data_IF_081017881170
#
_entry.id   IF_081017881170
#
_cell.length_a   1.000
_cell.length_b   1.000
_cell.length_c   1.000
_cell.angle_alpha   90.00
_cell.angle_beta   90.00
_cell.angle_gamma   90.00
#
_symmetry.space_group_name_H-M   'P 1'
#
loop_
_entity.id
_entity.type
_entity.pdbx_description
1 polymer ?
#
# COMPACT_ATOMS: atom_id res chain seq x y z
N UNK A 1 -2.52 12.27 6.06
CA UNK A 1 -2.88 13.51 5.60
C UNK A 1 -3.59 12.60 4.14
N UNK A 2 -5.16 13.26 4.01
CA UNK A 2 -5.85 12.34 2.78
C UNK A 2 -6.44 13.34 2.33
N UNK A 3 -5.65 13.07 0.75
CA UNK A 3 -5.92 14.01 -0.47
C UNK A 3 -7.14 12.77 -1.19
N UNK A 4 -8.44 13.81 -1.61
CA UNK A 4 -9.54 12.78 -2.08
C UNK A 4 -10.48 13.72 -2.98
N UNK A 5 -10.92 13.02 -3.63
CA UNK A 5 -12.50 13.69 -4.95
C UNK A 5 -13.46 14.02 -3.89
N UNK A 6 -13.95 15.07 -4.14
CA UNK A 6 -15.34 15.95 -3.41
C UNK A 6 -16.36 14.26 -3.17
N UNK A 7 -16.55 14.19 -4.46
CA UNK A 7 -17.27 12.62 -4.61
C UNK A 7 -16.59 11.54 -4.51
N UNK A 8 -17.06 10.51 -3.62
CA UNK A 8 -16.48 9.05 -3.90
C UNK A 8 -17.47 7.83 -3.84
N UNK A 9 -18.91 7.98 -3.98
CA UNK A 9 -19.76 7.06 -4.28
C UNK A 9 -19.63 5.51 -4.90
N UNK A 10 -18.96 6.13 -6.11
CA UNK A 10 -18.62 4.99 -7.04
C UNK A 10 -17.08 4.25 -7.03
N UNK A 11 -16.51 4.89 -6.42
CA UNK A 11 -15.17 4.63 -5.73
C UNK A 11 -15.13 3.41 -4.28
N UNK A 12 -16.07 3.80 -3.39
CA UNK A 12 -16.13 3.15 -2.33
C UNK A 12 -17.22 1.92 -2.79
N UNK A 13 -18.33 2.18 -3.76
CA UNK A 13 -19.31 0.93 -4.08
C UNK A 13 -18.41 -0.33 -5.33
N UNK A 14 -17.78 0.47 -5.87
CA UNK A 14 -16.44 -0.59 -6.62
C UNK A 14 -15.63 -1.50 -5.55
N UNK A 15 -14.85 -0.50 -4.56
CA UNK A 15 -14.05 -0.86 -3.50
C UNK A 15 -14.70 -2.37 -2.76
N UNK A 16 -16.12 -2.23 -2.00
CA UNK A 16 -16.30 -3.20 -1.29
C UNK A 16 -17.32 -3.84 -2.02
N UNK A 17 -17.44 -4.28 -3.58
CA UNK A 17 -17.62 -5.66 -4.66
C UNK A 17 -16.55 -6.14 -4.51
N UNK A 18 -15.06 -5.28 -4.94
CA UNK A 18 -13.86 -6.06 -5.58
C UNK A 18 -13.20 -6.48 -3.52
N UNK A 19 -13.55 -6.36 -2.86
CA UNK A 19 -13.20 -6.81 -1.70
C UNK A 19 -13.71 -8.22 -1.16
N UNK A 20 -14.94 -8.49 -1.19
CA UNK A 20 -15.51 -9.62 -1.29
C UNK A 20 -14.68 -10.80 -1.82
N UNK A 21 -14.26 -10.42 -3.50
CA UNK A 21 -13.39 -11.06 -4.02
C UNK A 21 -12.09 -11.61 -3.99
N UNK A 22 -11.25 -10.75 -3.11
CA UNK A 22 -9.79 -10.87 -2.32
C UNK A 22 -9.39 -11.95 -1.78
N UNK A 23 -8.53 -12.52 -2.29
CA UNK A 23 -8.23 -13.91 -2.00
C UNK A 23 -7.27 -13.26 -0.63
N UNK A 24 -7.24 -13.99 0.40
CA UNK A 24 -5.76 -14.24 1.69
C UNK A 24 -4.98 -14.22 0.97
N UNK A 25 -3.56 -13.59 1.10
CA UNK A 25 -2.11 -13.51 0.25
C UNK A 25 -1.51 -13.67 1.53
N UNK A 26 -0.93 -15.11 0.62
CA UNK A 26 0.36 -15.71 1.37
C UNK A 26 1.88 -15.19 1.85
N UNK A 27 2.09 -15.09 2.84
CA UNK A 27 3.60 -14.43 3.00
C UNK A 27 4.53 -15.32 1.91
N UNK A 28 5.45 -14.72 1.33
CA UNK A 28 6.43 -14.60 0.33
C UNK A 28 8.13 -14.33 0.67
N UNK A 29 8.22 -13.69 1.27
CA UNK A 29 9.24 -13.08 1.92
C UNK A 29 9.91 -12.86 3.41
N UNK A 30 10.84 -12.86 4.00
CA UNK A 30 11.14 -13.09 4.84
C UNK A 30 12.15 -12.00 5.56
N UNK A 31 12.27 -10.98 6.21
CA UNK A 31 13.41 -9.98 6.56
C UNK A 31 13.69 -10.28 8.20
N UNK A 32 14.52 -10.30 8.29
CA UNK A 32 14.74 -10.56 10.01
C UNK A 32 14.23 -11.44 10.64
N UNK A 33 13.55 -10.50 11.66
CA UNK A 33 12.45 -11.66 12.39
C UNK A 33 10.50 -11.67 11.71
N UNK A 34 10.76 -10.80 11.00
CA UNK A 34 9.57 -10.65 10.37
C UNK A 34 9.19 -11.20 8.70
N UNK A 35 7.81 -12.29 8.53
CA UNK A 35 7.35 -12.27 7.15
C UNK A 35 6.45 -11.52 6.88
N UNK A 36 6.67 -11.50 5.35
CA UNK A 36 5.62 -10.50 4.87
C UNK A 36 5.51 -10.48 3.00
N UNK A 37 4.32 -10.52 2.74
CA UNK A 37 3.86 -10.59 1.64
C UNK A 37 4.50 -9.54 0.67
N UNK A 38 5.50 -10.00 -0.29
CA UNK A 38 6.22 -8.60 -1.10
C UNK A 38 4.97 -7.70 -2.15
N UNK A 39 5.25 -6.77 -2.33
CA UNK A 39 4.66 -5.98 -3.40
C UNK A 39 3.91 -6.92 -4.45
N UNK A 40 4.70 -7.47 -4.99
CA UNK A 40 4.41 -8.31 -6.17
C UNK A 40 3.06 -9.70 -5.78
N UNK A 41 3.27 -10.07 -4.57
CA UNK A 41 2.51 -10.92 -4.03
C UNK A 41 1.06 -10.47 -3.68
N UNK A 42 1.01 -9.05 -3.23
CA UNK A 42 0.31 -8.42 -2.78
C UNK A 42 -0.90 -8.08 -4.16
N UNK A 43 -0.20 -7.06 -5.08
CA UNK A 43 -0.87 -7.00 -6.52
C UNK A 43 -1.10 -7.79 -7.54
N UNK A 44 -0.64 -8.92 -7.41
CA UNK A 44 -0.42 -9.79 -8.54
C UNK A 44 -2.17 -10.68 -8.51
N UNK A 45 -3.04 -11.06 -7.41
CA UNK A 45 -4.09 -11.76 -7.27
C UNK A 45 -4.95 -10.69 -6.93
N UNK A 46 -4.96 -9.35 -6.62
CA UNK A 46 -5.71 -8.37 -6.36
C UNK A 46 -5.92 -7.37 -7.68
N UNK A 47 -5.00 -7.29 -8.83
CA UNK A 47 -5.18 -6.71 -10.35
C UNK A 47 -6.66 -6.83 -11.27
N UNK A 48 -6.77 -8.16 -11.12
CA UNK A 48 -7.93 -8.77 -11.86
C UNK A 48 -8.97 -8.48 -11.16
N UNK A 49 -8.94 -8.76 -9.70
CA UNK A 49 -10.11 -8.25 -9.37
C UNK A 49 -10.50 -6.66 -9.61
N UNK A 50 -9.36 -5.83 -9.15
CA UNK A 50 -9.42 -4.11 -9.19
C UNK A 50 -9.90 -3.80 -10.67
N UNK A 51 -8.95 -4.30 -11.64
CA UNK A 51 -9.34 -4.35 -13.00
C UNK A 51 -11.30 -4.64 -13.34
N UNK A 52 -11.71 -5.67 -12.97
CA UNK A 52 -13.45 -5.87 -13.33
C UNK A 52 -14.18 -5.17 -12.23
N UNK A 53 -13.72 -3.94 -11.51
CA UNK A 53 -14.52 -3.24 -10.36
C UNK A 53 -14.53 -2.16 -11.87
N UNK A 54 -13.32 -1.81 -12.42
CA UNK A 54 -12.83 -0.25 -12.82
C UNK A 54 -11.95 0.17 -12.19
N UNK A 55 -11.15 -0.63 -10.71
CA UNK A 55 -10.16 0.28 -9.88
C UNK A 55 -8.72 0.16 -10.43
N UNK A 56 -7.75 1.04 -9.74
CA UNK A 56 -6.60 1.05 -9.99
C UNK A 56 -5.74 1.54 -8.33
N UNK A 57 -4.87 0.89 -8.24
CA UNK A 57 -3.80 1.61 -7.23
C UNK A 57 -2.66 1.23 -7.69
N UNK A 58 -1.99 2.25 -7.24
CA UNK A 58 -0.39 2.77 -7.38
C UNK A 58 0.35 3.49 -5.91
N UNK A 59 1.42 3.46 -5.98
CA UNK A 59 2.18 4.37 -4.80
C UNK A 59 2.37 5.54 -6.09
N UNK A 60 1.70 6.52 -4.35
CA UNK A 60 2.57 8.11 -4.45
C UNK A 60 3.40 8.83 -3.84
N UNK A 61 3.72 9.53 -4.55
CA UNK A 61 5.26 10.41 -3.94
C UNK A 61 5.13 11.77 -4.64
N UNK A 62 5.52 12.42 -3.76
CA UNK A 62 5.06 14.18 -3.79
C UNK A 62 5.86 15.00 -2.71
N UNK A 63 5.85 16.81 -2.92
CA UNK A 63 6.34 17.30 -2.36
C UNK A 63 4.63 18.47 -1.79
N UNK A 64 4.79 18.58 -0.64
CA UNK A 64 3.70 19.06 0.00
C UNK A 64 4.19 20.19 0.64
N UNK A 65 4.28 21.58 0.11
CA UNK A 65 4.84 22.54 0.73
C UNK A 65 6.41 22.42 1.51
N UNK A 66 7.00 22.19 0.47
CA UNK A 66 8.47 21.88 0.35
C UNK A 66 8.92 20.66 1.02
N UNK A 67 7.75 19.66 1.84
CA UNK A 67 8.15 18.37 2.82
C UNK A 67 8.19 17.32 1.44
N UNK A 68 8.20 16.34 2.20
CA UNK A 68 8.21 14.89 0.97
C UNK A 68 7.37 13.97 1.79
N UNK A 69 5.98 13.45 0.97
CA UNK A 69 5.22 13.03 1.43
C UNK A 69 5.13 11.76 0.40
N UNK A 70 4.82 10.48 0.89
CA UNK A 70 4.49 9.59 -0.19
C UNK A 70 3.64 8.70 0.55
N UNK A 71 3.01 7.73 -0.31
CA UNK A 71 1.46 6.92 -0.13
C UNK A 71 1.47 6.15 -1.04
N UNK A 72 -0.60 6.11 -0.79
CA UNK A 72 -0.90 5.27 -2.02
C UNK A 72 -2.12 5.80 -2.83
N UNK A 73 -2.47 5.94 -3.59
CA UNK A 73 -3.65 6.61 -4.43
C UNK A 73 -4.75 5.11 -5.07
N UNK A 74 -5.49 5.29 -4.56
CA UNK A 74 -6.48 4.37 -5.18
C UNK A 74 -7.72 5.35 -6.17
N UNK A 75 -8.02 4.80 -6.95
CA UNK A 75 -8.74 5.60 -8.33
C UNK A 75 -9.75 4.61 -9.04
N UNK A 76 -11.10 5.24 -8.94
CA UNK A 76 -11.77 4.37 -10.01
C UNK A 76 -12.36 5.11 -11.61
N UNK A 77 -12.69 4.28 -12.44
CA UNK A 77 -12.41 4.58 -13.72
C UNK A 77 -13.78 6.06 -13.92
N UNK A 78 -14.69 6.36 -13.11
CA UNK A 78 -15.28 7.81 -12.61
C UNK A 78 -14.30 8.67 -12.79
N UNK A 79 -12.97 8.96 -12.17
CA UNK A 79 -12.32 9.67 -11.70
C UNK A 79 -12.02 10.09 -9.92
N UNK A 80 -12.83 9.48 -9.69
CA UNK A 80 -13.01 9.66 -8.19
C UNK A 80 -11.58 8.85 -7.82
N UNK A 81 -11.01 9.27 -6.68
CA UNK A 81 -9.70 8.92 -5.90
C UNK A 81 -10.05 9.24 -4.41
N UNK A 82 -9.03 8.15 -3.82
CA UNK A 82 -8.63 8.25 -2.87
C UNK A 82 -7.04 8.16 -2.29
N UNK A 83 -6.36 9.38 -1.87
CA UNK A 83 -5.22 9.09 -1.61
C UNK A 83 -4.60 8.89 -0.13
N UNK A 84 -3.88 7.70 0.38
CA UNK A 84 -3.33 8.25 1.92
C UNK A 84 -1.83 8.43 1.30
N UNK A 85 -1.57 9.93 2.64
CA UNK A 85 -0.18 10.05 2.70
C UNK A 85 0.39 10.11 3.70
N UNK A 86 1.37 10.04 4.19
CA UNK A 86 2.26 10.34 5.29
C UNK A 86 3.36 11.10 4.73
N UNK A 87 4.09 12.03 5.74
CA UNK A 87 5.30 12.88 5.86
C UNK A 87 6.23 11.54 5.77
N UNK A 88 7.01 11.87 4.84
CA UNK A 88 8.14 11.14 4.51
C UNK A 88 9.64 11.93 5.26
N UNK A 89 9.93 11.60 5.82
CA UNK A 89 11.76 12.02 6.28
C UNK A 89 12.64 10.16 6.37
N UNK A 90 13.31 10.28 5.49
CA UNK A 90 14.74 9.70 5.22
C UNK A 90 15.18 9.29 6.75
N UNK A 91 15.68 8.66 7.43
CA UNK A 91 17.02 8.57 8.28
C UNK A 91 17.92 9.13 7.54
N UNK A 92 19.03 9.45 8.53
CA UNK A 92 20.58 10.39 7.70
C UNK A 92 21.41 9.03 7.43
N UNK A 93 22.27 9.19 6.64
CA UNK A 93 23.14 8.03 6.49
C UNK A 93 23.64 7.92 7.40
N UNK A 94 23.94 6.47 8.34
CA UNK A 94 24.46 6.13 9.63
C UNK A 94 26.05 5.96 8.82
N UNK A 95 26.02 5.67 7.70
CA UNK A 95 27.67 4.91 7.23
C UNK A 95 27.91 5.88 5.93
N UNK A 96 28.78 6.57 5.33
CA UNK A 96 29.73 7.45 4.68
C UNK A 96 29.55 6.69 3.38
N UNK A 97 29.38 5.65 2.99
CA UNK A 97 29.34 4.11 1.90
C UNK A 97 27.74 3.91 1.82
N UNK A 98 26.72 4.47 2.47
CA UNK A 98 25.92 4.43 2.18
C UNK A 98 25.18 5.63 1.22
N UNK A 99 24.62 4.77 -0.19
CA UNK A 99 23.90 5.79 -0.94
C UNK A 99 22.46 6.52 -0.17
N UNK A 100 22.33 7.88 -0.48
CA UNK A 100 21.28 8.31 0.57
C UNK A 100 19.88 7.85 -0.58
N UNK A 101 20.26 7.64 -1.97
CA UNK A 101 19.48 7.65 -2.79
C UNK A 101 18.41 6.11 -2.53
N UNK A 102 19.38 5.09 -2.30
CA UNK A 102 18.99 3.87 -2.31
C UNK A 102 18.21 3.08 -0.78
N UNK A 103 18.65 3.95 0.23
CA UNK A 103 17.99 3.70 1.48
C UNK A 103 17.03 4.10 1.47
N UNK A 104 16.70 5.79 0.70
CA UNK A 104 15.09 6.25 0.41
C UNK A 104 14.24 5.33 -0.22
N UNK A 105 14.85 4.99 -1.57
CA UNK A 105 14.35 4.04 -2.38
C UNK A 105 13.48 2.74 -1.95
N UNK A 106 14.42 2.22 -0.77
CA UNK A 106 14.28 0.83 0.12
C UNK A 106 12.89 1.12 1.00
N UNK A 107 13.09 2.49 1.82
CA UNK A 107 12.17 2.62 2.50
C UNK A 107 10.65 3.07 2.47
N UNK A 108 10.65 3.32 0.88
CA UNK A 108 9.78 3.85 0.35
C UNK A 108 9.46 2.92 -0.40
N UNK A 109 9.51 1.32 -0.75
CA UNK A 109 9.62 0.52 -1.49
C UNK A 109 8.55 -0.49 -0.25
N UNK A 110 8.92 -0.20 1.24
CA UNK A 110 8.21 -0.58 2.06
C UNK A 110 7.33 0.08 3.06
N UNK A 111 6.88 1.52 2.70
CA UNK A 111 5.88 2.10 2.99
C UNK A 111 4.94 2.09 2.44
N UNK A 112 5.19 2.31 0.73
CA UNK A 112 4.05 2.00 0.13
C UNK A 112 3.15 0.85 -0.17
N UNK A 113 3.99 -0.50 -0.04
CA UNK A 113 3.67 -2.09 0.35
C UNK A 113 2.51 -1.45 1.63
N UNK A 114 2.55 -1.02 2.72
CA UNK A 114 1.83 -1.36 3.79
C UNK A 114 0.58 -0.30 3.44
N UNK A 115 0.83 0.51 2.92
CA UNK A 115 -0.01 1.79 2.67
C UNK A 115 -1.23 1.18 1.23
N UNK A 116 -0.78 0.60 0.68
CA UNK A 116 -1.69 -0.45 -0.74
C UNK A 116 -2.38 -1.27 0.57
N UNK A 117 -1.71 -2.02 0.93
CA UNK A 117 -1.76 -3.19 1.80
C UNK A 117 -3.58 -2.35 2.69
N UNK A 118 -3.22 -1.43 3.38
CA UNK A 118 -4.21 -1.06 3.98
C UNK A 118 -5.17 -0.46 3.89
N UNK A 119 -5.04 0.68 2.45
CA UNK A 119 -5.86 0.89 1.32
C UNK A 119 -6.91 -0.48 0.63
N UNK A 120 -6.83 -1.06 0.09
CA UNK A 120 -7.34 -2.27 0.00
C UNK A 120 -7.73 -3.52 0.86
N UNK A 121 -7.32 -3.07 1.84
CA UNK A 121 -8.10 -4.31 3.31
C UNK A 121 -8.05 -5.45 2.92
N UNK A 122 -6.78 -5.70 2.52
CA UNK A 122 -6.60 -7.05 2.35
C UNK A 122 -6.07 -8.46 3.56
N UNK A 123 -6.08 -9.32 4.07
CA UNK A 123 -5.24 -9.89 4.47
C UNK A 123 -4.33 -10.26 3.92
N UNK A 124 -3.58 -10.84 4.58
CA UNK A 124 -1.73 -11.30 5.03
C UNK A 124 -1.80 -12.83 6.06
N UNK A 125 -1.90 -13.82 5.74
CA UNK A 125 -1.82 -14.87 6.17
C UNK A 125 -1.02 -16.11 5.89
N UNK A 126 -0.18 -17.03 6.36
CA UNK A 126 -0.07 -18.22 5.99
C UNK A 126 -0.72 -19.42 7.22
N UNK A 127 -1.23 -18.57 8.19
CA UNK A 127 -2.41 -19.74 9.06
C UNK A 127 -3.45 -19.06 9.10
N UNK A 128 -4.40 -19.66 8.20
CA UNK A 128 -6.33 -19.64 8.53
C UNK A 128 -6.69 -19.18 10.09
N UNK A 129 -5.86 -19.71 11.33
CA UNK A 129 -7.01 -19.18 12.41
C UNK A 129 -5.84 -18.33 13.01
N UNK A 130 -4.56 -17.28 12.35
CA UNK A 130 -4.32 -16.42 12.96
C UNK A 130 -5.25 -15.25 13.52
N UNK A 131 -5.16 -15.15 14.66
CA UNK A 131 -5.81 -14.07 15.30
C UNK A 131 -5.22 -12.93 15.22
N UNK A 132 -4.96 -11.93 15.09
CA UNK A 132 -4.59 -10.62 14.71
C UNK A 132 -3.78 -9.98 15.81
N UNK A 133 -3.11 -10.77 16.58
CA UNK A 133 -1.93 -10.14 17.91
C UNK A 133 -1.03 -11.18 18.16
N UNK A 134 0.32 -11.96 17.84
CA UNK A 134 1.44 -11.51 18.80
C UNK A 134 2.45 -10.32 18.74
N UNK A 135 2.16 -9.25 19.42
CA UNK A 135 2.80 -8.01 19.53
C UNK A 135 4.25 -8.41 20.08
N UNK A 136 5.24 -7.50 19.73
CA UNK A 136 5.53 -6.37 20.42
C UNK A 136 6.61 -5.66 19.33
#
# INVERSE_FOLDING_TARGET
MMLESVEKDQLYTALAQAQVEFPTIRVNRKAFKNEYADLYGILKPVYPVLQKYGLSIRPWAGQINGEQWIGARLMHKSGQFETNVFKFESDPCKNPNDQPSHKKQGALTYFNRNHIKDMLGVLISDNPEDDDGQGF
#
